data_IF_418361993807
#
_entry.id   IF_418361993807
#
_cell.length_a   1.000
_cell.length_b   1.000
_cell.length_c   1.000
_cell.angle_alpha   90.00
_cell.angle_beta   90.00
_cell.angle_gamma   90.00
#
_symmetry.space_group_name_H-M   'P 1'
#
loop_
_entity.id
_entity.type
_entity.pdbx_description
1 polymer ?
#
# COMPACT_ATOMS: atom_id res chain seq x y z
N UNK A 1 -2.97 11.16 -19.64
CA UNK A 1 -2.31 12.46 -17.86
C UNK A 1 -1.14 12.12 -17.15
N UNK A 2 -0.26 13.02 -17.07
CA UNK A 2 0.52 12.41 -16.45
C UNK A 2 0.91 12.00 -15.54
N UNK A 3 1.51 11.40 -14.97
CA UNK A 3 1.68 10.49 -13.24
C UNK A 3 2.38 10.81 -12.76
N UNK A 4 1.68 11.00 -11.40
CA UNK A 4 2.57 12.03 -10.50
C UNK A 4 2.48 11.02 -9.06
N UNK A 5 3.38 9.95 -9.13
CA UNK A 5 3.09 8.52 -8.03
C UNK A 5 4.39 8.90 -7.05
N UNK A 6 3.34 8.58 -5.89
CA UNK A 6 4.05 8.47 -4.80
C UNK A 6 4.75 7.30 -4.21
N UNK A 7 5.71 6.19 -4.85
CA UNK A 7 6.55 4.73 -3.94
C UNK A 7 6.70 4.59 -2.39
N UNK A 8 5.62 3.84 -1.89
CA UNK A 8 5.90 3.53 -0.61
C UNK A 8 6.82 2.24 -0.72
N UNK A 9 7.73 2.11 -0.61
CA UNK A 9 8.45 0.57 -0.14
C UNK A 9 8.43 0.17 1.31
N UNK A 10 7.87 -0.97 0.85
CA UNK A 10 7.15 -1.69 2.54
C UNK A 10 7.48 -3.10 2.08
N UNK A 11 9.19 -2.96 1.97
CA UNK A 11 9.74 -4.69 1.65
C UNK A 11 10.56 -4.89 2.48
N UNK A 12 11.05 -4.01 3.75
CA UNK A 12 11.83 -4.65 4.95
C UNK A 12 10.51 -4.91 6.10
N UNK A 13 9.63 -5.36 6.06
CA UNK A 13 8.65 -5.72 7.13
C UNK A 13 8.00 -4.59 7.80
N UNK A 14 7.90 -3.03 7.01
CA UNK A 14 7.93 -2.19 8.12
C UNK A 14 6.48 -1.68 7.50
N UNK A 15 5.22 -2.19 7.65
CA UNK A 15 3.67 -1.57 7.26
C UNK A 15 3.21 -0.78 8.11
N UNK A 16 3.08 0.71 7.39
CA UNK A 16 2.74 1.50 7.93
C UNK A 16 1.26 1.21 8.87
N UNK A 17 0.45 1.90 9.85
CA UNK A 17 -0.65 1.74 10.39
C UNK A 17 -1.73 2.00 9.76
N UNK A 18 -2.49 1.65 10.09
CA UNK A 18 -4.10 2.03 8.89
C UNK A 18 -4.34 3.65 8.63
N UNK A 19 -4.17 4.34 10.08
CA UNK A 19 -4.13 5.98 10.58
C UNK A 19 -2.56 6.28 9.77
N UNK A 20 -2.04 6.02 9.66
CA UNK A 20 -0.78 6.00 8.85
C UNK A 20 -0.82 5.90 7.33
N UNK A 21 -1.69 4.82 6.64
CA UNK A 21 -2.35 4.66 5.19
C UNK A 21 -3.41 6.50 4.89
N UNK A 22 -4.61 6.16 6.40
CA UNK A 22 -5.56 7.36 5.84
C UNK A 22 -4.72 8.57 5.91
N UNK A 23 -3.86 9.25 6.60
CA UNK A 23 -2.72 10.35 6.27
C UNK A 23 -1.66 10.44 5.48
N UNK A 24 -1.39 9.69 4.93
CA UNK A 24 -0.64 9.48 3.36
C UNK A 24 -1.62 9.99 2.36
N UNK A 25 -2.72 9.06 2.08
CA UNK A 25 -3.87 9.58 1.01
C UNK A 25 -4.39 10.91 1.11
N UNK A 26 -4.67 11.32 2.62
CA UNK A 26 -5.14 12.82 2.57
C UNK A 26 -3.72 13.70 2.16
N UNK A 27 -2.82 13.58 2.83
CA UNK A 27 -1.43 14.47 2.32
C UNK A 27 -1.55 14.01 0.63
N UNK A 28 -1.62 12.64 0.18
CA UNK A 28 -1.37 12.74 -1.64
C UNK A 28 -2.34 13.49 -2.31
N UNK A 29 -3.62 13.61 -1.90
CA UNK A 29 -4.52 14.30 -2.35
C UNK A 29 -4.38 15.73 -2.47
N UNK A 30 -4.05 16.40 -1.39
CA UNK A 30 -3.69 17.71 -1.08
C UNK A 30 -2.22 18.42 -2.08
N UNK A 31 -1.90 17.45 -1.92
CA UNK A 31 -0.22 17.59 -3.43
C UNK A 31 -0.55 17.43 -4.78
N UNK A 32 -2.05 17.07 -5.22
CA UNK A 32 -2.20 16.52 -6.43
C UNK A 32 -1.64 15.57 -6.49
N UNK A 33 -1.12 14.20 -6.18
CA UNK A 33 -0.24 12.85 -6.52
C UNK A 33 -1.92 11.98 -7.02
N UNK A 34 -1.85 11.26 -8.05
CA UNK A 34 -2.78 10.24 -8.91
C UNK A 34 -2.22 8.95 -8.60
N UNK A 35 -1.06 8.82 -7.90
CA UNK A 35 -1.00 7.22 -7.97
C UNK A 35 0.05 7.09 -7.27
N UNK A 36 -0.34 5.54 -5.53
CA UNK A 36 0.50 5.44 -4.96
C UNK A 36 1.18 3.67 -5.66
N UNK A 37 2.52 3.79 -5.45
CA UNK A 37 2.86 2.85 -5.60
C UNK A 37 3.44 2.34 -4.31
N UNK A 38 2.98 0.56 -4.18
CA UNK A 38 3.31 0.33 -3.40
C UNK A 38 4.65 -0.84 -3.70
N UNK A 39 5.77 -0.70 -2.79
CA UNK A 39 7.03 -1.84 -3.49
C UNK A 39 6.76 -2.76 -2.61
N UNK A 40 5.91 -3.66 -2.51
CA UNK A 40 6.08 -5.08 -1.76
C UNK A 40 7.45 -6.09 -1.89
N UNK A 41 8.11 -6.48 -0.80
CA UNK A 41 8.98 -7.43 -0.34
C UNK A 41 8.57 -8.99 -1.09
N UNK A 42 9.28 -9.72 -0.59
CA UNK A 42 8.93 -11.19 -0.22
C UNK A 42 8.11 -11.24 0.59
N UNK A 43 7.60 -10.34 1.75
CA UNK A 43 6.26 -10.15 2.45
C UNK A 43 4.95 -10.38 1.80
N UNK A 44 4.54 -10.45 0.33
CA UNK A 44 3.16 -10.95 -0.22
C UNK A 44 2.60 -12.42 0.48
N UNK A 45 1.44 -12.09 1.20
CA UNK A 45 0.85 -13.76 1.42
C UNK A 45 0.30 -14.03 0.15
N UNK A 46 0.74 -15.06 -1.04
CA UNK A 46 0.58 -15.48 -1.53
C UNK A 46 -0.66 -16.89 -0.98
N UNK A 47 -2.02 -17.03 -0.94
CA UNK A 47 -2.46 -18.39 -0.41
C UNK A 47 -1.33 -19.41 -0.57
N UNK A 48 -0.52 -20.81 0.47
CA UNK A 48 0.30 -21.48 0.44
C UNK A 48 1.71 -21.66 0.71
N UNK A 49 2.25 -20.55 1.48
CA UNK A 49 3.82 -20.19 1.61
C UNK A 49 3.71 -19.45 3.23
N UNK A 50 2.77 -20.24 4.26
CA UNK A 50 2.55 -19.73 5.82
C UNK A 50 4.08 -19.49 6.11
N UNK A 51 4.76 -20.59 6.06
CA UNK A 51 6.61 -20.75 6.59
C UNK A 51 7.42 -19.64 6.77
N UNK A 52 7.28 -18.59 5.91
CA UNK A 52 7.83 -17.67 4.95
C UNK A 52 7.46 -16.12 6.28
N UNK A 53 6.41 -15.82 6.76
CA UNK A 53 5.90 -14.92 7.65
C UNK A 53 6.44 -14.94 9.06
N UNK A 54 6.77 -15.86 10.15
CA UNK A 54 7.04 -16.04 10.98
C UNK A 54 7.48 -14.90 11.74
N UNK A 55 7.22 -13.85 12.01
CA UNK A 55 7.43 -12.41 12.67
C UNK A 55 7.68 -11.32 11.65
N UNK A 56 6.90 -11.77 10.48
CA UNK A 56 6.43 -10.50 9.73
C UNK A 56 4.87 -9.46 9.83
N UNK A 57 4.75 -8.70 9.58
CA UNK A 57 3.41 -8.41 9.60
C UNK A 57 3.21 -7.90 7.97
N UNK A 58 2.61 -9.15 7.01
CA UNK A 58 2.41 -9.07 5.60
C UNK A 58 1.48 -8.40 5.84
N UNK A 59 0.98 -7.32 4.41
CA UNK A 59 -0.24 -6.78 4.47
C UNK A 59 -1.29 -8.08 3.67
N UNK A 60 -2.34 -8.27 4.27
CA UNK A 60 -3.15 -9.11 3.88
C UNK A 60 -3.79 -8.67 2.29
N UNK A 61 -4.26 -9.51 1.62
CA UNK A 61 -4.93 -8.98 0.68
C UNK A 61 -6.51 -8.45 0.99
N UNK A 62 -7.08 -9.03 2.63
CA UNK A 62 -7.95 -8.00 2.80
C UNK A 62 -7.88 -6.26 2.91
N UNK A 63 -6.64 -6.02 3.67
CA UNK A 63 -6.18 -4.49 3.75
C UNK A 63 -5.97 -4.19 2.92
N UNK A 64 -5.32 -4.91 1.01
CA UNK A 64 -4.88 -4.29 0.23
C UNK A 64 -6.10 -3.91 -0.65
N UNK A 65 -7.03 -4.48 -0.76
CA UNK A 65 -9.04 -4.28 -0.66
C UNK A 65 -9.20 -2.65 -0.34
N UNK A 66 -8.90 -3.06 0.76
CA UNK A 66 -9.29 -1.47 1.67
C UNK A 66 -8.77 -0.31 1.57
N UNK A 67 -7.29 -0.90 1.17
CA UNK A 67 -6.18 0.68 1.16
C UNK A 67 -6.87 1.22 -0.63
N UNK A 68 -7.35 0.18 -1.63
CA UNK A 68 -7.95 0.24 -3.03
C UNK A 68 -8.78 1.34 -2.62
N UNK A 69 -9.77 0.99 -2.16
CA UNK A 69 -10.94 1.96 -1.68
C UNK A 69 -10.42 3.09 -1.19
N UNK A 70 -9.85 3.15 -0.26
CA UNK A 70 -9.23 4.56 0.01
C UNK A 70 -8.58 4.94 -0.46
N UNK A 71 -7.92 4.54 -1.72
CA UNK A 71 -7.63 5.67 -2.85
C UNK A 71 -8.10 5.82 -3.78
N UNK A 72 -9.10 5.03 -3.99
CA UNK A 72 -10.01 5.04 -4.95
C UNK A 72 -11.22 6.53 -4.33
N UNK A 73 -11.50 6.91 -2.92
CA UNK A 73 -12.19 7.93 -2.61
C UNK A 73 -11.38 9.52 -2.97
N UNK A 74 -10.00 9.18 -3.12
CA UNK A 74 -9.33 10.38 -2.93
C UNK A 74 -8.76 10.81 -4.24
N UNK A 75 -9.30 10.01 -5.33
CA UNK A 75 -8.74 10.14 -6.72
C UNK A 75 -7.15 9.92 -7.07
N UNK A 76 -6.85 8.68 -5.92
CA UNK A 76 -5.21 8.14 -5.93
C UNK A 76 -5.94 7.24 -6.15
N UNK A 77 -4.79 6.47 -7.46
CA UNK A 77 -4.40 5.01 -7.86
C UNK A 77 -3.87 3.69 -7.27
N UNK A 78 -3.97 3.17 -6.49
CA UNK A 78 -2.93 1.97 -6.00
C UNK A 78 -2.80 1.21 -7.20
N UNK A 79 -1.46 1.05 -7.40
CA UNK A 79 -0.53 0.24 -7.78
C UNK A 79 0.55 -0.52 -6.97
N UNK A 80 0.71 -2.07 -7.03
CA UNK A 80 1.77 -2.59 -6.24
C UNK A 80 2.96 -3.48 -7.59
N UNK A 81 3.77 -3.00 -7.35
CA UNK A 81 5.31 -2.98 -7.67
C UNK A 81 6.08 -4.04 -7.27
#
# INVERSE_FOLDING_TARGET
>A
METRSYLLDVSGDRIPTWDSFVRLVDVMERLRLNQLELRVGHAFTYVGHEDVWDGTSPLTPGQLRRLSSLCDAHGVRLVCA
#
